data_IF_714655256483
#
_entry.id   IF_714655256483
#
_cell.length_a   1.000
_cell.length_b   1.000
_cell.length_c   1.000
_cell.angle_alpha   90.00
_cell.angle_beta   90.00
_cell.angle_gamma   90.00
#
_symmetry.space_group_name_H-M   'P 1'
#
loop_
_entity.id
_entity.type
_entity.pdbx_description
1 polymer ?
#
# COMPACT_ATOMS: atom_id res chain seq x y z
N UNK A 1 -19.26 -20.97 4.31
CA UNK A 1 -17.73 -20.83 3.79
C UNK A 1 -17.73 -19.62 5.04
N UNK A 2 -16.40 -19.74 5.34
CA UNK A 2 -16.27 -18.10 6.21
C UNK A 2 -15.99 -17.17 5.12
N UNK A 3 -16.27 -16.12 5.80
CA UNK A 3 -15.58 -14.49 4.97
C UNK A 3 -14.85 -14.26 5.11
N UNK A 4 -13.53 -14.89 4.43
CA UNK A 4 -12.32 -13.98 4.97
C UNK A 4 -12.57 -12.89 4.74
N UNK A 5 -12.13 -11.83 5.97
CA UNK A 5 -12.26 -10.66 5.54
C UNK A 5 -10.84 -10.19 5.33
N UNK A 6 -10.13 -9.47 5.04
CA UNK A 6 -9.08 -8.73 4.41
C UNK A 6 -9.08 -7.43 5.02
N UNK A 7 -8.27 -7.16 6.48
CA UNK A 7 -7.60 -5.91 7.20
C UNK A 7 -6.50 -5.41 6.13
N UNK A 8 -6.60 -4.42 5.89
CA UNK A 8 -5.30 -3.54 5.23
C UNK A 8 -5.12 -2.35 6.08
N UNK A 9 -4.29 -2.28 6.71
CA UNK A 9 -3.41 -1.16 8.15
C UNK A 9 -2.49 -0.17 6.99
N UNK A 10 -3.30 1.02 6.99
CA UNK A 10 -1.75 1.72 6.11
C UNK A 10 -1.81 3.26 7.46
N UNK A 11 -0.47 3.37 7.81
CA UNK A 11 -0.23 4.72 8.58
C UNK A 11 1.32 5.65 7.75
N UNK A 12 0.83 6.43 7.94
CA UNK A 12 2.50 7.25 7.58
C UNK A 12 2.45 8.16 8.81
N UNK A 13 3.81 8.14 8.97
CA UNK A 13 4.35 8.47 10.44
C UNK A 13 4.72 10.06 9.80
N UNK A 14 4.16 11.11 10.37
CA UNK A 14 4.46 12.23 10.06
C UNK A 14 5.51 12.86 11.33
N UNK A 15 6.77 13.47 10.96
CA UNK A 15 7.50 13.74 11.81
C UNK A 15 7.53 15.31 12.65
N UNK A 16 6.30 16.01 11.60
CA UNK A 16 6.06 17.29 12.67
C UNK A 16 4.92 17.50 12.31
N UNK A 17 3.96 17.64 13.41
CA UNK A 17 2.43 17.30 13.64
C UNK A 17 2.05 19.23 13.78
N UNK A 18 3.36 19.93 14.29
CA UNK A 18 2.71 21.93 13.56
C UNK A 18 2.39 22.57 12.57
N UNK A 19 2.89 21.65 11.25
CA UNK A 19 2.66 21.80 9.88
C UNK A 19 0.99 21.57 9.09
N UNK A 20 0.03 22.30 9.61
CA UNK A 20 -1.39 21.89 9.42
C UNK A 20 -1.76 21.42 7.80
N UNK A 21 -1.24 21.95 7.24
CA UNK A 21 -0.59 21.69 5.45
C UNK A 21 0.21 19.81 5.30
N UNK A 22 0.93 20.33 6.47
CA UNK A 22 1.84 18.92 5.97
C UNK A 22 1.05 17.72 6.45
N UNK A 23 -0.20 17.94 7.13
CA UNK A 23 -1.32 16.63 8.20
C UNK A 23 -2.00 16.83 6.95
N UNK A 24 -1.99 17.84 6.20
CA UNK A 24 -3.57 17.88 4.96
C UNK A 24 -2.66 17.29 3.60
N UNK A 25 -1.68 17.25 3.55
CA UNK A 25 -1.16 16.19 2.02
C UNK A 25 -0.74 15.80 2.76
N UNK A 26 -0.74 14.54 4.13
CA UNK A 26 -0.34 13.64 3.80
C UNK A 26 -1.31 12.42 4.16
N UNK A 27 -2.72 13.58 4.46
CA UNK A 27 -4.02 12.66 4.83
C UNK A 27 -4.05 12.70 3.39
N UNK A 28 -4.30 13.12 2.33
CA UNK A 28 -4.20 13.28 0.74
C UNK A 28 -4.10 11.85 0.31
N UNK A 29 -2.40 12.29 0.77
CA UNK A 29 -1.70 10.94 -0.03
C UNK A 29 -1.75 9.52 0.52
N UNK A 30 -2.38 9.59 2.00
CA UNK A 30 -2.83 7.98 2.28
C UNK A 30 -4.17 7.89 1.66
N UNK A 31 -5.05 8.47 1.37
CA UNK A 31 -6.43 8.51 0.67
C UNK A 31 -6.22 7.81 -0.37
N UNK A 32 -5.03 8.58 -1.07
CA UNK A 32 -4.99 8.18 -3.13
C UNK A 32 -4.45 7.01 -2.55
N UNK A 33 -3.48 6.15 -1.65
CA UNK A 33 -3.10 4.98 -1.92
C UNK A 33 -4.15 4.21 -1.49
N UNK A 34 -4.76 4.33 -0.60
CA UNK A 34 -5.91 3.31 0.21
C UNK A 34 -6.85 3.13 -0.75
N UNK A 35 -7.31 3.96 -1.91
CA UNK A 35 -7.85 3.57 -2.18
C UNK A 35 -7.60 3.22 -3.61
N UNK A 36 -6.28 3.06 -4.26
CA UNK A 36 -5.67 2.14 -5.19
C UNK A 36 -5.58 0.86 -4.74
N UNK A 37 -5.48 0.28 -3.24
CA UNK A 37 -5.22 -0.84 -2.75
C UNK A 37 -6.66 -1.39 -2.62
N UNK A 38 -7.47 -0.37 -2.20
CA UNK A 38 -8.92 -1.23 -2.69
C UNK A 38 -8.97 -1.26 -3.89
N UNK A 39 -8.70 -0.99 -5.36
CA UNK A 39 -8.62 -1.08 -6.32
C UNK A 39 -7.79 -2.47 -6.97
N UNK A 40 -6.90 -2.29 -6.67
CA UNK A 40 -6.05 -3.80 -6.76
C UNK A 40 -6.40 -5.03 -5.95
N UNK A 41 -7.12 -4.84 -4.57
CA UNK A 41 -7.74 -6.17 -4.08
C UNK A 41 -8.94 -6.33 -4.96
N UNK A 42 -9.63 -5.61 -5.42
CA UNK A 42 -10.87 -5.99 -6.27
C UNK A 42 -10.88 -6.55 -7.42
N UNK A 43 -9.46 -6.69 -7.98
CA UNK A 43 -9.15 -7.79 -9.26
C UNK A 43 -8.79 -8.73 -9.03
N UNK A 44 -8.67 -9.14 -7.51
CA UNK A 44 -8.92 -10.77 -7.10
C UNK A 44 -9.89 -11.72 -7.63
N UNK A 45 -11.25 -11.44 -6.90
CA UNK A 45 -12.34 -11.90 -7.79
C UNK A 45 -12.23 -11.96 -9.32
N UNK A 46 -11.98 -11.39 -9.86
CA UNK A 46 -11.70 -11.35 -11.40
C UNK A 46 -10.42 -12.45 -11.64
N UNK A 47 -9.41 -12.35 -10.68
CA UNK A 47 -8.33 -13.65 -11.21
C UNK A 47 -9.11 -14.97 -10.68
N UNK A 48 -10.35 -15.19 -9.66
CA UNK A 48 -10.58 -16.26 -8.81
C UNK A 48 -12.04 -16.59 -9.78
N UNK A 49 -12.34 -16.05 -10.54
CA UNK A 49 -13.69 -16.29 -11.37
C UNK A 49 -13.08 -16.66 -12.53
N UNK A 50 -11.57 -16.46 -13.09
CA UNK A 50 -11.00 -16.93 -14.44
C UNK A 50 -11.83 -15.75 -15.54
N UNK A 51 -11.95 -14.32 -15.30
CA UNK A 51 -12.63 -13.65 -15.82
C UNK A 51 -11.35 -12.79 -16.78
N UNK A 52 -10.07 -13.01 -16.64
CA UNK A 52 -8.99 -12.61 -17.11
C UNK A 52 -7.69 -13.31 -16.46
N UNK A 53 -6.83 -13.03 -17.65
CA UNK A 53 -5.23 -13.72 -17.03
C UNK A 53 -4.50 -13.14 -16.35
N UNK A 54 -4.02 -14.07 -15.58
CA UNK A 54 -3.33 -13.62 -14.27
C UNK A 54 -2.33 -12.36 -14.73
N UNK A 55 -1.33 -12.08 -15.78
CA UNK A 55 -0.55 -11.21 -16.41
C UNK A 55 -0.78 -10.25 -16.39
N UNK A 56 -2.40 -10.17 -17.22
CA UNK A 56 -3.15 -9.04 -17.41
C UNK A 56 -4.10 -8.35 -16.05
N UNK A 57 -3.67 -8.94 -14.62
CA UNK A 57 -4.33 -8.97 -13.50
C UNK A 57 -3.22 -7.93 -13.21
N UNK A 58 -1.62 -8.66 -12.91
CA UNK A 58 -0.90 -8.18 -12.34
C UNK A 58 -0.50 -6.79 -12.93
N UNK A 59 -0.39 -6.55 -14.48
CA UNK A 59 0.10 -5.21 -15.17
C UNK A 59 -1.17 -4.03 -14.27
N UNK A 60 -2.03 -4.61 -14.37
CA UNK A 60 -3.09 -3.43 -14.44
C UNK A 60 -3.18 -3.46 -12.50
N UNK A 61 -2.82 -4.24 -11.67
CA UNK A 61 -2.17 -4.23 -10.49
C UNK A 61 -1.50 -2.72 -10.67
N UNK A 62 0.06 -2.93 -11.21
CA UNK A 62 1.20 -2.11 -11.11
C UNK A 62 0.42 -1.02 -11.62
N UNK A 63 -0.14 -0.72 -12.73
CA UNK A 63 -0.63 0.36 -13.26
C UNK A 63 -1.02 1.21 -12.73
N UNK A 64 -1.82 0.87 -11.15
CA UNK A 64 -2.59 0.98 -10.89
C UNK A 64 -1.92 2.16 -8.86
N UNK A 65 -0.46 0.87 -9.10
CA UNK A 65 0.10 1.35 -8.06
C UNK A 65 0.88 2.35 -8.51
N UNK A 66 1.49 2.71 -9.66
CA UNK A 66 2.34 3.32 -10.16
C UNK A 66 1.21 4.65 -10.42
N UNK A 67 0.33 4.92 -11.10
CA UNK A 67 -0.70 5.90 -10.73
C UNK A 67 -0.74 6.71 -9.36
N UNK A 68 -1.12 5.95 -8.18
CA UNK A 68 -1.50 6.49 -7.17
C UNK A 68 -0.25 6.83 -6.82
N UNK A 69 0.95 6.09 -6.69
CA UNK A 69 2.54 6.98 -6.09
C UNK A 69 2.78 8.09 -7.09
N UNK A 70 2.65 8.33 -8.33
CA UNK A 70 2.48 9.72 -8.77
C UNK A 70 1.39 10.46 -8.43
N UNK A 71 0.26 10.25 -8.17
CA UNK A 71 -0.53 11.21 -7.82
C UNK A 71 -0.53 11.36 -6.23
N UNK A 72 0.16 11.02 -5.69
CA UNK A 72 0.48 10.57 -3.68
C UNK A 72 1.57 11.62 -3.92
N UNK A 73 2.62 11.61 -4.80
CA UNK A 73 3.64 12.18 -4.87
C UNK A 73 3.49 13.85 -5.27
N UNK A 74 2.42 14.08 -5.80
CA UNK A 74 2.10 15.68 -5.85
C UNK A 74 1.81 16.71 -4.92
N UNK A 75 1.41 15.83 -4.04
CA UNK A 75 1.18 16.19 -2.23
C UNK A 75 2.48 16.12 -1.12
N UNK A 76 3.86 16.19 -2.14
CA UNK A 76 4.85 16.12 -1.56
C UNK A 76 5.76 15.49 -1.40
N UNK A 77 6.80 15.02 -0.85
CA UNK A 77 7.96 13.85 -0.60
C UNK A 77 7.04 12.76 -0.20
N UNK A 78 7.08 11.45 -0.97
CA UNK A 78 6.52 10.66 -0.37
C UNK A 78 7.35 9.75 0.42
N UNK A 79 7.35 8.95 2.18
CA UNK A 79 8.29 8.64 2.59
C UNK A 79 9.60 7.30 2.07
N UNK A 80 10.30 7.06 2.09
CA UNK A 80 11.22 6.06 1.59
C UNK A 80 10.26 5.14 1.95
N UNK A 81 10.59 4.05 0.82
CA UNK A 81 9.84 2.64 1.16
C UNK A 81 10.86 2.12 2.32
N UNK A 82 10.37 1.88 3.78
CA UNK A 82 11.24 1.19 4.56
C UNK A 82 11.76 -0.31 3.94
N UNK A 83 13.01 -0.38 3.60
CA UNK A 83 13.53 -1.43 2.89
C UNK A 83 13.29 -2.48 4.34
N UNK A 84 12.79 -3.78 4.27
CA UNK A 84 11.93 -4.70 5.36
C UNK A 84 13.73 -4.70 5.64
N UNK A 85 13.85 -3.64 7.02
CA UNK A 85 15.45 -4.32 8.01
C UNK A 85 14.92 -5.59 8.66
N UNK A 86 14.97 -6.62 8.47
CA UNK A 86 15.35 -7.96 9.32
C UNK A 86 13.97 -8.74 9.72
N UNK A 87 13.82 -9.43 8.90
CA UNK A 87 13.31 -10.66 9.61
C UNK A 87 14.14 -11.20 10.81
N UNK A 88 13.44 -10.66 12.12
CA UNK A 88 14.58 -11.28 13.69
C UNK A 88 15.08 -12.55 12.88
N UNK A 89 16.53 -12.58 12.90
CA UNK A 89 17.07 -13.88 13.43
C UNK A 89 16.75 -14.26 14.23
N UNK A 90 16.47 -15.16 15.07
CA UNK A 90 16.39 -15.66 16.21
C UNK A 90 17.96 -16.16 16.47
N UNK A 91 18.86 -15.24 16.83
CA UNK A 91 19.99 -15.90 17.14
C UNK A 91 20.12 -16.02 18.96
N UNK A 92 19.22 -17.40 19.19
CA UNK A 92 18.98 -17.81 19.92
C UNK A 92 20.68 -17.85 20.69
N UNK A 93 21.81 -17.29 21.77
CA UNK A 93 22.77 -18.06 22.20
C UNK A 93 22.46 -19.69 23.16
N UNK A 94 22.69 -20.30 22.07
CA UNK A 94 22.84 -21.98 22.82
C UNK A 94 24.69 -22.17 22.64
N UNK A 95 25.13 -21.50 24.08
CA UNK A 95 26.24 -22.48 24.69
C UNK A 95 27.11 -21.60 25.76
#
# INVERSE_FOLDING_TARGET
MPKCFLAVNFATIVADRRSADAMTDTTTQLAILSDALVKIIELGPMAAEGKAAPTDLLIRAGDIAAQALTAAATYGQLPPFSESGDVQEDAHPQS
#
